data_IF_778973059000
#
_entry.id   IF_778973059000
#
_cell.length_a   1.000
_cell.length_b   1.000
_cell.length_c   1.000
_cell.angle_alpha   90.00
_cell.angle_beta   90.00
_cell.angle_gamma   90.00
#
_symmetry.space_group_name_H-M   'P 1'
#
loop_
_entity.id
_entity.type
_entity.pdbx_description
1 polymer ?
#
# COMPACT_ATOMS: atom_id res chain seq x y z
N UNK A 1 -29.71 19.23 10.23
CA UNK A 1 -28.78 18.23 9.48
C UNK A 1 -28.72 16.87 9.91
N UNK A 2 -28.81 15.72 8.72
CA UNK A 2 -28.65 15.35 9.25
C UNK A 2 -27.54 14.48 8.69
N UNK A 3 -26.18 14.05 9.87
CA UNK A 3 -25.50 13.42 9.50
C UNK A 3 -25.64 11.69 9.03
N UNK A 4 -24.75 12.04 7.63
CA UNK A 4 -24.68 10.59 7.02
C UNK A 4 -24.20 10.34 7.74
N UNK A 5 -24.15 9.23 8.33
CA UNK A 5 -23.72 7.82 8.57
C UNK A 5 -23.29 7.41 7.54
N UNK A 6 -22.91 7.63 7.05
CA UNK A 6 -21.56 6.33 5.60
C UNK A 6 -21.96 5.71 5.97
N UNK A 7 -22.29 4.32 6.07
CA UNK A 7 -22.08 2.83 6.62
C UNK A 7 -20.68 2.55 5.42
N UNK A 8 -19.69 2.84 6.52
CA UNK A 8 -18.38 2.56 5.79
C UNK A 8 -18.22 1.12 5.73
N UNK A 9 -19.00 0.53 4.07
CA UNK A 9 -18.86 -0.55 3.81
C UNK A 9 -17.36 -0.79 3.84
N UNK A 10 -16.70 -1.91 4.37
CA UNK A 10 -15.34 -2.25 3.58
C UNK A 10 -15.54 -2.22 2.34
N UNK A 11 -14.16 -1.64 1.62
CA UNK A 11 -14.51 -1.68 -0.20
C UNK A 11 -14.13 -2.98 -0.37
N UNK A 12 -14.58 -3.36 -1.74
CA UNK A 12 -14.39 -5.17 -2.17
C UNK A 12 -12.78 -5.20 -2.42
N UNK A 13 -12.90 -6.36 -2.58
CA UNK A 13 -11.56 -6.71 -2.56
C UNK A 13 -11.06 -6.66 -4.00
N UNK A 14 -9.85 -5.52 -4.29
CA UNK A 14 -8.65 -5.55 -5.84
C UNK A 14 -8.43 -6.38 -6.09
N UNK A 15 -8.99 -7.29 -7.21
CA UNK A 15 -7.97 -8.57 -7.14
C UNK A 15 -7.47 -8.58 -8.37
N UNK A 16 -7.46 -7.29 -9.44
CA UNK A 16 -6.89 -7.40 -10.57
C UNK A 16 -5.55 -5.76 -10.29
N UNK A 17 -4.82 -6.47 -11.61
CA UNK A 17 -3.75 -5.88 -11.56
C UNK A 17 -4.32 -4.78 -12.62
N UNK A 18 -3.65 -3.78 -12.85
CA UNK A 18 -3.60 -2.63 -14.13
C UNK A 18 -3.28 -3.00 -15.17
N UNK A 19 -4.45 -3.09 -16.59
CA UNK A 19 -4.15 -3.60 -18.08
C UNK A 19 -2.95 -2.35 -18.59
N UNK A 20 -2.13 -2.86 -19.09
CA UNK A 20 -0.81 -2.49 -19.89
C UNK A 20 0.47 -2.17 -19.11
N UNK A 21 0.31 -2.83 -17.89
CA UNK A 21 1.52 -2.74 -16.89
C UNK A 21 2.34 -3.50 -17.10
N UNK A 22 3.84 -2.25 -17.41
CA UNK A 22 5.45 -2.67 -17.44
C UNK A 22 6.45 -2.49 -16.13
N UNK A 23 5.17 -2.12 -15.15
CA UNK A 23 6.31 -1.79 -14.31
C UNK A 23 6.72 -3.08 -13.70
N UNK A 24 8.33 -3.29 -13.50
CA UNK A 24 8.77 -4.40 -12.70
C UNK A 24 8.37 -4.01 -11.15
N UNK A 25 8.03 -4.48 -10.28
CA UNK A 25 8.09 -4.92 -8.85
C UNK A 25 9.11 -4.59 -8.29
N UNK A 26 9.53 -3.93 -7.69
CA UNK A 26 11.16 -3.82 -7.02
C UNK A 26 11.10 -4.33 -5.41
N UNK A 27 9.43 -4.38 -4.96
CA UNK A 27 9.28 -4.81 -3.31
C UNK A 27 7.86 -4.87 -3.43
N UNK A 28 7.98 -6.54 -2.36
CA UNK A 28 6.85 -6.69 -2.31
C UNK A 28 6.66 -7.06 -0.46
N UNK A 29 5.70 -6.90 0.03
CA UNK A 29 5.17 -7.33 1.77
C UNK A 29 3.88 -7.88 1.71
N UNK A 30 3.56 -8.80 2.59
CA UNK A 30 2.32 -9.19 2.98
C UNK A 30 2.09 -8.90 4.32
N UNK A 31 0.96 -8.47 4.68
CA UNK A 31 0.19 -8.05 5.99
C UNK A 31 -1.13 -8.66 6.13
N UNK A 32 -1.83 -8.67 7.00
CA UNK A 32 -3.40 -9.12 7.37
C UNK A 32 -4.06 -8.15 8.14
N UNK A 33 -4.99 -7.44 7.75
CA UNK A 33 -5.83 -6.51 7.88
C UNK A 33 -7.17 -7.13 8.51
N UNK A 34 -7.46 -6.81 10.06
CA UNK A 34 -8.75 -7.39 10.48
C UNK A 34 -9.57 -6.20 10.67
N UNK A 35 -11.07 -6.52 10.32
CA UNK A 35 -12.10 -5.36 10.44
C UNK A 35 -12.64 -5.51 11.74
N UNK A 36 -13.48 -4.74 12.10
CA UNK A 36 -14.13 -4.46 13.14
C UNK A 36 -15.42 -5.93 13.57
N UNK A 37 -15.84 -6.28 12.23
CA UNK A 37 -16.79 -7.24 11.94
C UNK A 37 -15.96 -8.82 12.58
N UNK A 38 -14.51 -8.53 12.18
CA UNK A 38 -13.73 -9.76 12.38
C UNK A 38 -13.88 -10.53 11.14
N UNK A 39 -13.54 -9.42 9.81
CA UNK A 39 -13.23 -10.27 8.81
C UNK A 39 -11.90 -9.82 8.62
N UNK A 40 -11.22 -11.24 8.02
CA UNK A 40 -9.25 -10.74 8.12
C UNK A 40 -9.68 -11.17 6.70
N UNK A 41 -8.63 -10.07 6.32
CA UNK A 41 -7.88 -9.84 4.73
C UNK A 41 -6.63 -9.87 4.19
N UNK A 42 -5.70 -10.34 3.70
CA UNK A 42 -4.47 -10.43 3.24
C UNK A 42 -4.30 -9.77 2.12
N UNK A 43 -3.44 -8.13 3.06
CA UNK A 43 -2.96 -6.77 1.97
C UNK A 43 -1.65 -7.73 1.57
N UNK A 44 -1.30 -7.10 0.08
CA UNK A 44 -0.45 -7.44 0.01
C UNK A 44 0.29 -5.83 -1.18
N UNK A 45 1.67 -5.32 -0.15
CA UNK A 45 2.01 -4.10 -0.55
C UNK A 45 2.90 -4.40 -1.65
N UNK A 46 2.98 -3.23 -2.64
CA UNK A 46 3.70 -3.50 -3.80
C UNK A 46 4.15 -2.09 -4.21
N UNK A 47 5.63 -2.18 -4.33
CA UNK A 47 6.47 -0.99 -5.23
C UNK A 47 6.87 -0.96 -5.99
N UNK A 48 6.58 -0.24 -7.38
CA UNK A 48 7.45 -0.47 -8.84
C UNK A 48 8.38 0.38 -8.62
N UNK A 49 9.54 -0.21 -10.10
CA UNK A 49 10.78 0.55 -10.13
C UNK A 49 9.95 1.66 -10.62
N UNK A 50 10.46 3.10 -10.31
CA UNK A 50 10.37 4.38 -11.41
C UNK A 50 10.72 3.97 -12.69
N UNK A 51 9.58 4.88 -13.48
CA UNK A 51 9.96 4.74 -14.87
C UNK A 51 9.38 5.84 -15.49
N UNK A 52 9.90 6.18 -17.06
CA UNK A 52 9.21 7.34 -17.62
C UNK A 52 8.23 7.28 -18.42
N UNK A 53 7.16 8.28 -17.75
CA UNK A 53 5.91 8.11 -18.90
C UNK A 53 5.56 9.92 -19.75
N UNK A 54 5.49 10.00 -20.81
CA UNK A 54 5.19 11.21 -21.06
C UNK A 54 5.98 12.15 -20.57
N UNK A 55 7.17 12.26 -20.35
CA UNK A 55 8.69 12.58 -19.81
C UNK A 55 8.40 12.98 -18.46
N UNK A 56 7.32 12.45 -17.71
CA UNK A 56 7.07 12.20 -16.10
C UNK A 56 8.07 11.38 -15.80
N UNK A 57 8.65 10.85 -14.29
CA UNK A 57 8.58 10.00 -13.57
C UNK A 57 7.95 9.96 -13.00
N UNK A 58 7.42 8.06 -12.93
CA UNK A 58 6.38 7.55 -12.69
C UNK A 58 6.57 6.36 -11.12
N UNK A 59 5.79 6.17 -10.57
CA UNK A 59 6.23 4.81 -9.85
C UNK A 59 4.52 4.13 -9.64
N UNK A 60 4.27 3.08 -9.46
CA UNK A 60 3.02 1.75 -9.33
C UNK A 60 3.49 2.09 -7.99
N UNK A 61 2.37 1.79 -6.98
CA UNK A 61 2.18 1.59 -5.52
C UNK A 61 0.95 1.14 -5.46
N UNK A 62 0.86 -0.26 -4.55
CA UNK A 62 -0.59 -0.70 -3.95
C UNK A 62 -0.95 -1.50 -3.48
N UNK A 63 -1.58 -1.46 -2.95
CA UNK A 63 -2.47 -2.12 -1.55
C UNK A 63 -3.19 -3.35 -1.88
N UNK A 64 -2.63 -4.11 -2.66
CA UNK A 64 -3.70 -5.53 -3.24
C UNK A 64 -4.87 -5.81 -2.41
N UNK A 65 -6.11 -6.03 -2.52
CA UNK A 65 -7.50 -6.28 -1.60
C UNK A 65 -7.58 -5.28 -0.43
N UNK A 66 -6.93 -3.78 -0.77
CA UNK A 66 -7.52 -2.75 0.02
C UNK A 66 -7.29 -1.63 -0.67
N UNK A 67 -7.10 -1.49 -1.68
CA UNK A 67 -7.11 0.12 -2.44
C UNK A 67 -5.49 -0.06 -3.52
N UNK A 68 -5.97 0.77 -4.15
CA UNK A 68 -5.06 1.66 -5.15
C UNK A 68 -4.78 2.72 -5.19
N UNK A 69 -3.66 3.06 -5.93
CA UNK A 69 -3.80 4.55 -6.75
C UNK A 69 -4.60 4.74 -8.00
N UNK A 70 -5.32 5.59 -8.07
CA UNK A 70 -5.91 6.17 -9.26
C UNK A 70 -5.00 6.12 -10.53
N UNK A 71 -3.98 5.81 -10.40
CA UNK A 71 -2.88 6.10 -11.29
C UNK A 71 -1.27 6.12 -11.22
N UNK A 72 -0.57 5.62 -11.52
CA UNK A 72 0.85 5.62 -11.06
C UNK A 72 1.57 7.44 -10.13
N UNK A 73 1.62 7.34 -9.39
CA UNK A 73 2.16 8.07 -8.83
C UNK A 73 3.42 9.04 -9.28
N UNK A 74 3.31 10.49 -9.34
CA UNK A 74 4.67 11.09 -10.11
C UNK A 74 5.37 11.41 -8.99
N UNK A 75 6.84 12.29 -9.92
CA UNK A 75 7.69 12.95 -8.84
C UNK A 75 8.69 13.99 -9.75
N UNK A 76 9.64 14.67 -9.57
CA UNK A 76 10.43 15.37 -10.29
C UNK A 76 11.13 14.59 -11.06
N UNK A 77 11.88 13.50 -9.94
CA UNK A 77 13.32 12.77 -10.87
C UNK A 77 12.73 11.57 -9.71
N UNK A 78 13.44 10.60 -10.82
CA UNK A 78 13.40 8.96 -10.19
C UNK A 78 13.64 8.84 -8.49
N UNK A 79 14.23 9.46 -7.75
CA UNK A 79 14.65 9.56 -6.49
C UNK A 79 13.42 9.15 -5.52
N UNK A 80 12.49 10.94 -5.86
CA UNK A 80 11.69 11.48 -5.38
C UNK A 80 10.50 10.66 -5.78
N UNK A 81 10.45 10.09 -7.17
CA UNK A 81 9.48 9.39 -7.09
C UNK A 81 9.21 8.08 -6.52
N UNK A 82 10.46 7.53 -6.17
CA UNK A 82 10.72 6.09 -5.37
C UNK A 82 10.28 6.78 -3.93
N UNK A 83 10.53 7.64 -3.27
CA UNK A 83 10.21 8.21 -1.72
C UNK A 83 8.47 7.85 -1.89
N UNK A 84 8.17 9.33 -3.00
CA UNK A 84 7.06 9.05 -2.97
C UNK A 84 6.06 7.95 -2.91
N UNK A 85 6.56 7.03 -3.45
CA UNK A 85 5.89 5.46 -3.58
C UNK A 85 6.28 4.81 -2.40
N UNK A 86 7.12 4.49 -1.73
CA UNK A 86 6.91 4.13 -0.59
C UNK A 86 6.70 5.32 0.64
N UNK A 87 6.40 6.21 0.81
CA UNK A 87 5.79 7.12 1.77
C UNK A 87 4.02 6.75 1.31
N UNK A 88 3.79 6.33 0.04
CA UNK A 88 1.73 6.11 -0.05
C UNK A 88 1.63 5.43 0.83
N UNK A 89 2.37 4.24 1.10
CA UNK A 89 2.00 3.21 1.60
C UNK A 89 1.87 2.66 3.17
N UNK A 90 2.11 3.42 4.06
CA UNK A 90 2.09 3.59 5.23
C UNK A 90 0.74 4.80 5.57
N UNK A 91 1.06 5.87 4.68
CA UNK A 91 -0.05 6.91 4.53
C UNK A 91 -1.36 5.87 4.63
N UNK A 92 -1.49 5.27 3.39
CA UNK A 92 -2.27 5.12 2.69
C UNK A 92 -3.34 3.78 4.04
N UNK A 93 -2.51 3.35 4.46
CA UNK A 93 -2.55 1.94 5.78
C UNK A 93 -3.58 3.02 6.82
N UNK A 94 -3.00 4.16 7.36
CA UNK A 94 -3.27 4.66 8.15
C UNK A 94 -4.95 5.53 8.09
N UNK A 95 -4.88 6.06 6.46
CA UNK A 95 -6.20 6.79 6.45
C UNK A 95 -7.07 5.66 6.50
N UNK A 96 -7.18 4.74 6.17
CA UNK A 96 -7.62 2.95 6.17
C UNK A 96 -8.19 2.52 7.29
N UNK A 97 -6.99 2.77 8.35
CA UNK A 97 -7.62 2.31 9.77
C UNK A 97 -8.28 3.41 10.62
N UNK A 98 -8.16 4.65 10.11
CA UNK A 98 -9.14 5.48 10.61
C UNK A 98 -10.28 5.56 9.76
N UNK A 99 -10.40 5.40 8.61
CA UNK A 99 -11.63 5.27 8.12
C UNK A 99 -12.27 4.01 7.97
N UNK A 100 -11.66 2.63 8.45
CA UNK A 100 -12.97 1.86 8.33
C UNK A 100 -12.45 0.93 9.89
N UNK A 101 -11.72 1.31 10.87
CA UNK A 101 -11.39 0.94 11.84
C UNK A 101 -10.67 -0.43 12.17
N UNK A 102 -10.07 -0.79 11.18
CA UNK A 102 -9.37 -1.85 10.85
C UNK A 102 -7.80 -1.79 11.24
N UNK A 103 -7.24 -2.98 11.84
CA UNK A 103 -5.90 -3.27 12.57
C UNK A 103 -4.84 -3.83 11.64
N UNK A 104 -4.09 -3.62 11.56
CA UNK A 104 -3.08 -4.70 10.72
C UNK A 104 -2.03 -5.56 11.60
N UNK A 105 -1.95 -6.31 11.02
CA UNK A 105 -0.96 -7.71 11.55
C UNK A 105 0.29 -8.61 10.58
N UNK A 106 1.63 -8.44 11.29
CA UNK A 106 1.80 -9.98 10.19
C UNK A 106 1.41 -11.03 9.88
N UNK A 107 1.78 -11.48 8.56
CA UNK A 107 0.81 -12.96 7.86
C UNK A 107 1.10 -13.58 9.48
N UNK A 108 -0.80 -14.09 9.25
CA UNK A 108 -0.61 -15.48 9.97
C UNK A 108 -0.98 -15.15 11.77
N UNK A 109 -0.17 -14.09 12.10
CA UNK A 109 0.41 -13.55 13.04
C UNK A 109 -0.60 -12.68 14.18
N UNK A 110 -0.44 -13.25 15.24
CA UNK A 110 -1.33 -11.74 16.42
C UNK A 110 -0.10 -10.63 16.43
N UNK A 111 1.12 -10.77 15.97
CA UNK A 111 1.89 -10.18 16.63
C UNK A 111 1.12 -8.42 15.19
N UNK A 112 1.23 -7.42 15.86
CA UNK A 112 0.91 -6.18 15.33
C UNK A 112 1.94 -5.60 14.44
N UNK A 113 1.34 -5.27 13.34
CA UNK A 113 2.03 -4.67 11.82
C UNK A 113 2.40 -2.83 12.54
N UNK A 114 3.64 -2.53 13.10
CA UNK A 114 3.78 -1.02 13.05
C UNK A 114 4.30 -0.61 11.39
N UNK A 115 3.89 0.67 11.51
CA UNK A 115 4.16 1.40 10.16
C UNK A 115 6.07 1.72 10.24
N UNK A 116 6.61 1.68 11.12
CA UNK A 116 7.37 1.76 11.41
C UNK A 116 8.65 0.47 10.46
N UNK A 117 7.90 -0.31 10.84
CA UNK A 117 8.57 -1.83 10.54
C UNK A 117 8.49 -1.97 9.08
N UNK A 118 7.59 -1.25 8.04
CA UNK A 118 7.65 -1.04 6.60
C UNK A 118 9.27 -0.69 6.21
N UNK A 119 9.01 0.30 6.93
CA UNK A 119 10.40 1.04 6.52
C UNK A 119 11.89 0.16 7.02
N UNK A 120 12.10 -0.36 8.00
CA UNK A 120 12.82 -1.20 8.03
C UNK A 120 12.96 -2.44 7.53
N UNK A 121 11.42 -3.21 6.81
CA UNK A 121 11.87 -4.63 5.63
C UNK A 121 12.76 -3.96 4.78
N UNK A 122 12.74 -2.42 3.90
CA UNK A 122 13.46 -1.88 3.38
C UNK A 122 15.02 -1.51 3.64
N UNK A 123 15.01 -1.72 4.69
CA UNK A 123 16.78 -1.43 5.21
C UNK A 123 17.34 -3.08 5.51
N UNK A 124 16.43 -4.49 5.02
CA UNK A 124 17.51 -5.37 4.81
C UNK A 124 17.68 -5.30 3.66
N UNK A 125 17.96 -4.77 2.76
CA UNK A 125 18.80 -4.77 1.80
C UNK A 125 20.25 -4.24 2.00
N UNK A 126 20.40 -3.88 3.12
CA UNK A 126 21.87 -3.27 3.63
C UNK A 126 22.51 -4.25 4.72
N UNK A 127 22.77 -5.85 4.13
CA UNK A 127 23.65 -6.33 5.02
C UNK A 127 24.00 -8.01 4.47
N UNK A 128 25.00 -7.97 3.23
CA UNK A 128 25.85 -8.42 2.90
C UNK A 128 26.89 -7.61 2.39
N UNK A 129 28.21 -7.33 2.74
CA UNK A 129 29.60 -7.11 3.18
C UNK A 129 29.96 -7.82 3.98
#
# INVERSE_FOLDING_TARGET
MKTMEQNKMIPPPFIHRFEGDSGIDIAKQEIDAVFRDGEKRRLILRIGAPFIQNGIFRIRTELENLDRTDGPLAGSESFDTLLNGIAWIPARLRTFEEEHGCLYYWPDSDTKFDYEDFFDGCRLLKKKT
#
